data_IF_877862568316
#
_entry.id   IF_877862568316
#
_cell.length_a   1.000
_cell.length_b   1.000
_cell.length_c   1.000
_cell.angle_alpha   90.00
_cell.angle_beta   90.00
_cell.angle_gamma   90.00
#
_symmetry.space_group_name_H-M   'P 1'
#
loop_
_entity.id
_entity.type
_entity.pdbx_description
1 polymer ?
#
# COMPACT_ATOMS: atom_id res chain seq x y z
N UNK A 1 1.63 -29.06 -11.59
CA UNK A 1 1.64 -27.85 -11.05
C UNK A 1 3.16 -27.59 -10.96
N UNK A 2 2.99 -26.43 -12.13
CA UNK A 2 4.78 -25.95 -12.66
C UNK A 2 5.12 -24.44 -11.78
N UNK A 3 5.36 -25.11 -10.39
CA UNK A 3 6.04 -23.98 -9.97
C UNK A 3 7.37 -23.41 -10.43
N UNK A 4 6.72 -21.94 -11.21
CA UNK A 4 7.45 -20.96 -11.66
C UNK A 4 8.81 -20.78 -10.31
N UNK A 5 9.48 -20.97 -10.61
CA UNK A 5 11.22 -19.95 -9.60
C UNK A 5 10.57 -18.87 -9.38
N UNK A 6 10.21 -18.28 -8.56
CA UNK A 6 10.33 -17.07 -7.68
C UNK A 6 11.41 -16.33 -8.48
N UNK A 7 11.12 -15.43 -8.86
CA UNK A 7 12.85 -14.43 -9.05
C UNK A 7 13.40 -14.61 -7.84
N UNK A 8 14.93 -14.46 -8.20
CA UNK A 8 15.59 -14.63 -6.52
C UNK A 8 15.93 -13.55 -6.63
N UNK A 9 15.77 -12.96 -4.77
CA UNK A 9 15.95 -11.90 -4.44
C UNK A 9 17.14 -11.63 -4.41
N UNK A 10 17.72 -9.98 -4.51
CA UNK A 10 18.98 -9.97 -4.07
C UNK A 10 19.68 -10.64 -3.13
N UNK A 11 18.85 -10.84 -1.62
CA UNK A 11 19.85 -11.27 -0.61
C UNK A 11 19.76 -12.90 -0.63
N UNK A 12 18.75 -13.61 -1.94
CA UNK A 12 19.10 -14.80 -1.93
C UNK A 12 20.50 -14.96 -3.08
N UNK A 13 20.79 -14.28 -3.91
CA UNK A 13 21.73 -13.94 -4.45
C UNK A 13 23.19 -14.21 -3.67
N UNK A 14 22.96 -12.55 -3.00
CA UNK A 14 24.12 -12.67 -1.62
C UNK A 14 24.33 -13.83 -0.78
N UNK A 15 23.39 -14.72 -0.55
CA UNK A 15 23.36 -16.15 0.60
C UNK A 15 24.09 -16.85 -0.55
N UNK A 16 23.50 -17.45 -1.92
CA UNK A 16 24.25 -18.46 -2.38
C UNK A 16 25.74 -18.14 -3.27
N UNK A 17 26.30 -16.68 -2.77
CA UNK A 17 27.62 -16.61 -3.51
C UNK A 17 28.67 -16.57 -1.93
N UNK A 18 27.59 -16.30 -0.75
CA UNK A 18 28.80 -16.60 0.54
C UNK A 18 28.55 -17.94 0.66
N UNK A 19 27.49 -19.03 0.50
CA UNK A 19 27.54 -20.24 0.46
C UNK A 19 28.59 -20.99 -0.72
N UNK A 20 28.31 -20.74 -1.84
CA UNK A 20 29.89 -20.83 -3.11
C UNK A 20 31.10 -20.61 -2.76
N UNK A 21 31.35 -19.50 -2.43
CA UNK A 21 32.27 -19.10 -1.41
C UNK A 21 33.26 -20.01 -0.51
N UNK A 22 32.31 -20.25 0.66
CA UNK A 22 32.67 -21.30 1.70
C UNK A 22 32.47 -22.43 1.24
N UNK A 23 31.78 -22.87 0.20
CA UNK A 23 32.57 -24.23 -0.09
C UNK A 23 33.46 -24.55 -0.74
N UNK A 24 34.10 -23.63 -1.52
CA UNK A 24 35.50 -23.39 -2.25
C UNK A 24 36.71 -23.72 -1.38
N UNK A 25 36.42 -22.97 -0.04
CA UNK A 25 37.41 -22.44 0.56
C UNK A 25 37.24 -23.53 2.17
N UNK A 26 36.14 -24.56 1.81
CA UNK A 26 36.18 -25.50 2.68
C UNK A 26 36.32 -27.03 2.17
N UNK A 27 37.03 -26.93 0.60
CA UNK A 27 37.37 -28.18 0.03
C UNK A 27 38.52 -28.80 1.14
N UNK A 28 38.51 -29.91 1.19
CA UNK A 28 39.79 -30.93 1.92
C UNK A 28 40.98 -30.69 1.36
N UNK A 29 41.78 -30.39 2.21
CA UNK A 29 43.42 -30.37 1.37
C UNK A 29 44.06 -31.54 0.84
N UNK A 30 44.70 -31.48 -0.02
CA UNK A 30 45.54 -32.57 -0.64
C UNK A 30 46.71 -32.17 -0.59
N UNK A 31 47.81 -32.96 -0.10
CA UNK A 31 49.15 -32.67 -0.92
C UNK A 31 49.61 -32.44 -1.86
N UNK A 32 50.40 -31.35 -2.19
CA UNK A 32 50.23 -30.24 -3.55
C UNK A 32 51.57 -31.99 -4.42
N UNK A 33 51.65 -32.38 -5.35
CA UNK A 33 52.75 -33.14 -6.14
C UNK A 33 53.85 -32.66 -5.86
N UNK A 34 54.20 -31.36 -5.71
CA UNK A 34 55.80 -30.64 -5.85
C UNK A 34 56.15 -30.62 -4.30
N UNK A 35 55.07 -30.95 -2.92
CA UNK A 35 55.42 -31.34 -1.69
C UNK A 35 56.27 -32.83 -1.90
N UNK A 36 54.59 -33.41 -2.64
CA UNK A 36 55.16 -35.31 -2.66
C UNK A 36 56.19 -35.66 -3.22
N UNK A 37 56.94 -34.98 -4.46
CA UNK A 37 58.34 -35.23 -4.93
C UNK A 37 58.93 -34.55 -3.99
N UNK A 38 59.50 -33.61 -3.20
CA UNK A 38 60.30 -33.32 -2.20
C UNK A 38 60.16 -34.24 -0.97
N UNK A 39 59.00 -34.52 -0.46
CA UNK A 39 59.18 -35.50 0.51
C UNK A 39 59.71 -37.03 0.30
N UNK A 40 59.55 -37.35 -1.14
CA UNK A 40 60.07 -38.76 -1.21
C UNK A 40 61.86 -38.53 -1.84
N UNK A 41 62.14 -37.37 -1.99
CA UNK A 41 63.81 -37.29 -2.21
C UNK A 41 64.14 -36.93 -0.78
N UNK A 42 63.46 -36.44 -0.24
CA UNK A 42 63.88 -36.29 1.59
C UNK A 42 64.93 -37.70 2.13
N UNK A 43 65.89 -37.57 3.24
CA UNK A 43 66.79 -38.27 3.69
C UNK A 43 65.81 -39.13 4.62
N UNK A 44 65.22 -38.17 4.99
CA UNK A 44 63.63 -38.34 6.55
C UNK A 44 62.47 -38.35 5.94
N UNK A 45 62.04 -38.96 4.69
CA UNK A 45 60.64 -38.74 4.12
C UNK A 45 59.54 -39.20 5.40
N UNK A 46 59.02 -38.38 5.69
CA UNK A 46 57.49 -38.60 6.61
C UNK A 46 56.97 -39.90 5.66
N UNK A 47 56.69 -41.03 6.57
CA UNK A 47 55.57 -42.02 5.91
C UNK A 47 54.25 -41.44 6.13
N UNK A 48 53.31 -42.02 4.62
CA UNK A 48 52.30 -41.40 4.06
C UNK A 48 51.25 -41.55 5.11
N UNK A 49 51.63 -42.75 5.89
CA UNK A 49 50.25 -43.04 7.13
C UNK A 49 50.04 -41.84 7.88
N UNK A 50 51.37 -40.85 8.58
CA UNK A 50 51.33 -40.18 9.15
C UNK A 50 50.68 -39.09 8.56
N UNK A 51 50.82 -38.77 7.65
CA UNK A 51 50.42 -37.47 6.41
C UNK A 51 49.10 -37.66 6.19
N UNK A 52 48.48 -38.97 6.26
CA UNK A 52 47.29 -39.29 6.21
C UNK A 52 46.24 -38.89 6.82
N UNK A 53 46.67 -39.19 8.30
CA UNK A 53 46.77 -38.67 9.60
C UNK A 53 45.78 -37.86 10.22
N UNK A 54 47.26 -36.75 9.52
CA UNK A 54 47.17 -35.54 9.87
C UNK A 54 46.50 -34.83 9.03
N UNK A 55 46.11 -35.07 7.49
CA UNK A 55 45.43 -34.40 6.95
C UNK A 55 44.28 -34.81 7.24
N UNK A 56 43.74 -36.18 7.52
CA UNK A 56 42.26 -36.46 8.10
C UNK A 56 41.92 -35.25 9.10
N UNK A 57 42.92 -35.12 10.21
CA UNK A 57 42.47 -34.54 11.76
C UNK A 57 42.58 -32.72 11.28
N UNK A 58 42.86 -32.66 10.20
CA UNK A 58 43.34 -30.99 10.05
C UNK A 58 41.87 -31.10 9.31
N UNK A 59 41.60 -31.64 7.95
CA UNK A 59 40.36 -31.52 7.11
C UNK A 59 38.94 -31.51 8.06
N UNK A 60 39.28 -33.09 9.26
CA UNK A 60 38.03 -33.19 9.71
C UNK A 60 37.51 -31.43 11.15
N UNK A 61 38.71 -31.05 11.21
CA UNK A 61 39.03 -29.69 12.27
C UNK A 61 38.00 -28.63 11.69
N UNK A 62 38.83 -28.33 9.78
CA UNK A 62 38.55 -27.16 9.31
C UNK A 62 37.03 -27.52 9.05
N UNK A 63 36.45 -28.70 8.89
CA UNK A 63 34.79 -29.46 7.79
C UNK A 63 34.14 -28.84 9.68
N UNK A 64 34.65 -29.43 10.78
CA UNK A 64 33.59 -28.62 12.54
C UNK A 64 33.90 -27.12 12.53
N UNK A 65 35.14 -26.49 12.04
CA UNK A 65 35.13 -25.02 12.45
C UNK A 65 34.11 -24.47 11.17
N UNK A 66 34.05 -25.07 9.91
CA UNK A 66 33.04 -24.50 8.51
C UNK A 66 31.81 -24.58 9.06
N UNK A 67 31.18 -25.94 9.42
CA UNK A 67 29.61 -25.87 10.23
C UNK A 67 29.51 -25.22 11.24
N UNK A 68 30.12 -24.99 12.22
CA UNK A 68 29.97 -23.61 13.28
C UNK A 68 29.42 -22.75 13.13
N UNK A 69 30.71 -22.11 11.99
CA UNK A 69 30.81 -20.50 11.89
C UNK A 69 30.02 -20.15 10.62
N UNK A 70 29.80 -20.86 9.55
CA UNK A 70 28.94 -20.48 8.26
C UNK A 70 27.39 -21.82 8.58
N UNK A 71 26.55 -21.78 9.43
CA UNK A 71 25.85 -22.14 9.50
C UNK A 71 24.53 -21.64 7.97
N UNK A 72 23.77 -22.57 7.79
CA UNK A 72 22.58 -21.92 6.64
C UNK A 72 22.18 -19.99 6.88
N UNK A 73 21.51 -20.32 8.28
CA UNK A 73 21.28 -19.24 8.67
C UNK A 73 21.89 -17.42 9.05
N UNK A 74 23.08 -18.23 9.39
CA UNK A 74 24.46 -17.07 9.84
C UNK A 74 24.97 -16.80 8.06
N UNK A 75 24.77 -17.83 7.18
CA UNK A 75 25.30 -16.92 5.98
C UNK A 75 23.92 -15.80 5.33
N UNK A 76 22.58 -16.64 5.84
CA UNK A 76 21.56 -15.38 5.18
C UNK A 76 21.69 -14.47 6.26
N UNK A 77 22.25 -14.15 7.37
CA UNK A 77 22.11 -13.20 8.46
C UNK A 77 23.41 -11.94 7.84
N UNK A 78 23.79 -12.71 7.22
CA UNK A 78 25.53 -11.82 6.49
C UNK A 78 25.14 -10.97 5.13
N UNK A 79 24.20 -12.12 4.35
CA UNK A 79 23.65 -11.57 3.44
C UNK A 79 22.97 -10.75 3.67
N UNK A 80 21.69 -10.14 4.52
CA UNK A 80 20.82 -9.19 4.83
C UNK A 80 21.52 -8.18 4.89
N UNK A 81 22.86 -8.08 6.24
CA UNK A 81 23.80 -7.12 7.15
C UNK A 81 24.35 -6.86 5.87
N UNK A 82 24.74 -7.48 4.86
CA UNK A 82 25.50 -6.70 3.65
C UNK A 82 24.71 -5.80 2.87
N UNK A 83 23.44 -6.44 2.31
CA UNK A 83 22.04 -5.65 2.18
C UNK A 83 22.37 -4.52 2.50
N UNK A 84 21.87 -4.15 4.28
CA UNK A 84 21.54 -3.02 4.81
C UNK A 84 22.65 -2.18 4.68
N UNK A 85 23.66 -2.72 4.62
CA UNK A 85 25.07 -1.71 4.42
C UNK A 85 24.84 -0.83 2.98
N UNK A 86 24.60 -1.62 2.39
CA UNK A 86 24.61 -1.47 0.50
C UNK A 86 23.37 -0.36 0.92
N UNK A 87 22.48 -0.74 1.26
CA UNK A 87 21.21 0.31 1.06
C UNK A 87 21.38 1.40 1.72
N UNK A 88 22.17 1.35 3.03
CA UNK A 88 22.39 2.33 3.66
C UNK A 88 23.24 3.65 3.38
N UNK A 89 24.65 2.67 2.11
CA UNK A 89 25.50 3.51 1.65
C UNK A 89 24.93 4.48 0.70
N UNK A 90 24.06 3.68 -0.47
CA UNK A 90 23.28 4.25 -1.11
C UNK A 90 22.58 5.30 -1.04
N UNK A 91 21.45 5.08 0.50
CA UNK A 91 20.89 6.25 1.02
C UNK A 91 21.89 7.47 1.29
N UNK A 92 23.12 7.36 1.64
CA UNK A 92 23.75 8.44 2.35
C UNK A 92 24.24 9.33 0.90
N UNK A 93 24.61 8.59 -0.31
CA UNK A 93 25.24 8.95 -0.95
C UNK A 93 24.40 10.06 -2.29
N UNK A 94 22.96 9.66 -1.84
CA UNK A 94 21.68 10.09 -2.71
C UNK A 94 21.79 11.54 -1.39
N UNK A 95 21.28 11.42 -0.48
CA UNK A 95 21.31 12.29 0.80
C UNK A 95 22.34 13.45 0.82
N UNK A 96 23.30 13.02 0.86
CA UNK A 96 25.21 13.70 0.65
C UNK A 96 24.55 15.38 -0.33
N UNK A 97 25.25 16.53 0.50
CA UNK A 97 25.14 17.79 -0.21
C UNK A 97 26.03 17.82 -1.22
N UNK A 98 26.86 16.93 -1.72
CA UNK A 98 27.91 17.01 -3.24
C UNK A 98 27.89 16.02 -3.59
N UNK A 99 27.21 16.17 -5.10
CA UNK A 99 27.10 15.35 -6.03
C UNK A 99 25.96 13.89 -6.76
N UNK A 100 24.69 13.75 -5.87
CA UNK A 100 23.65 13.86 -7.02
C UNK A 100 22.51 14.30 -7.02
N UNK A 101 22.45 15.18 -7.61
CA UNK A 101 20.93 16.23 -7.59
C UNK A 101 20.00 15.11 -8.62
N UNK A 102 20.18 13.78 -8.48
CA UNK A 102 19.21 12.94 -9.33
C UNK A 102 19.16 11.75 -9.18
N UNK A 103 19.95 11.01 -8.37
CA UNK A 103 20.48 9.78 -7.95
C UNK A 103 18.92 8.87 -7.29
N UNK A 104 18.78 8.28 -8.53
CA UNK A 104 17.28 6.92 -8.31
C UNK A 104 18.19 6.12 -7.56
N UNK A 105 17.73 5.32 -6.15
CA UNK A 105 18.29 4.40 -5.60
C UNK A 105 18.01 3.38 -6.56
N UNK A 106 18.55 2.33 -6.50
CA UNK A 106 19.15 1.35 -7.71
C UNK A 106 17.70 0.27 -7.14
N UNK A 107 17.54 0.53 -6.03
CA UNK A 107 16.20 -0.47 -5.23
C UNK A 107 14.83 0.50 -5.66
N UNK A 108 14.79 0.98 -5.91
CA UNK A 108 13.42 1.73 -6.11
C UNK A 108 12.36 1.09 -6.84
N UNK A 109 11.19 0.52 -6.23
CA UNK A 109 10.03 0.06 -6.50
C UNK A 109 9.29 0.14 -7.28
N UNK A 110 9.18 0.08 -8.82
CA UNK A 110 8.10 0.98 -9.23
C UNK A 110 6.89 0.00 -9.41
N UNK A 111 7.05 -1.36 -9.11
CA UNK A 111 6.35 -2.46 -8.62
C UNK A 111 5.38 -1.63 -7.14
N UNK A 112 3.99 -1.44 -7.41
CA UNK A 112 3.56 -1.24 -6.07
C UNK A 112 3.41 -2.25 -4.56
N UNK A 113 4.20 -1.95 -3.77
CA UNK A 113 4.21 -2.81 -2.84
C UNK A 113 2.55 -2.71 -1.97
N UNK A 114 1.34 -3.42 -2.43
CA UNK A 114 0.43 -3.30 -1.67
C UNK A 114 0.45 -3.42 -0.48
N UNK A 115 1.00 -2.79 0.49
CA UNK A 115 1.00 -2.36 1.82
C UNK A 115 -0.68 -2.24 2.51
N UNK A 116 -0.94 -3.56 2.20
CA UNK A 116 -2.12 -4.05 3.08
C UNK A 116 -1.88 -3.73 4.55
N UNK A 117 -2.09 -2.24 4.54
CA UNK A 117 -1.89 -1.99 6.59
C UNK A 117 -3.74 -1.72 6.33
N UNK A 118 -3.80 -2.73 7.38
CA UNK A 118 -5.35 -3.22 8.09
C UNK A 118 -4.99 -2.27 9.58
N UNK A 119 -5.16 -0.83 9.09
CA UNK A 119 -5.71 0.33 9.82
C UNK A 119 -7.51 0.23 9.92
N UNK A 120 -7.75 0.36 11.31
CA UNK A 120 -9.20 0.48 11.87
C UNK A 120 -10.12 1.04 10.90
N UNK A 121 -11.15 -0.02 10.18
CA UNK A 121 -12.26 0.46 10.15
C UNK A 121 -12.00 1.28 8.16
N UNK A 122 -11.71 0.51 7.36
CA UNK A 122 -11.97 0.50 5.93
C UNK A 122 -10.26 0.06 5.08
N UNK A 123 -10.74 -0.87 3.87
CA UNK A 123 -9.94 -0.70 2.98
C UNK A 123 -8.98 0.45 2.62
N UNK A 124 -8.20 1.06 2.92
CA UNK A 124 -7.79 2.59 2.16
C UNK A 124 -6.28 1.60 1.15
N UNK A 125 -6.75 1.60 0.02
CA UNK A 125 -4.97 1.56 -0.81
C UNK A 125 -4.49 2.87 -0.89
N UNK A 126 -3.66 3.21 -0.02
CA UNK A 126 -2.85 4.08 -0.15
C UNK A 126 -1.87 3.64 -0.83
N UNK A 127 -1.32 3.74 -2.16
CA UNK A 127 -0.31 3.73 -3.47
C UNK A 127 0.66 5.08 -3.27
N UNK A 128 1.74 4.81 -2.83
CA UNK A 128 2.83 5.78 -3.45
C UNK A 128 3.03 6.08 -4.95
N UNK A 129 1.91 6.36 -5.62
CA UNK A 129 2.41 7.19 -6.60
C UNK A 129 3.36 8.13 -6.77
N UNK A 130 4.18 8.70 -5.38
CA UNK A 130 4.82 9.50 -5.70
C UNK A 130 6.51 8.97 -6.19
N UNK A 131 6.71 7.36 -6.03
CA UNK A 131 7.67 7.06 -6.96
C UNK A 131 8.09 7.24 -8.48
N UNK A 132 6.73 7.21 -9.05
CA UNK A 132 6.93 7.40 -10.17
C UNK A 132 7.32 9.00 -10.80
N UNK A 133 6.15 9.93 -10.02
CA UNK A 133 6.86 11.43 -9.97
C UNK A 133 7.62 11.87 -9.69
N UNK A 134 8.50 11.48 -8.64
CA UNK A 134 9.92 11.93 -8.37
C UNK A 134 10.49 11.28 -9.55
N UNK A 135 10.15 10.35 -11.07
CA UNK A 135 11.63 10.67 -12.12
C UNK A 135 11.93 11.51 -12.47
N UNK A 136 12.91 11.59 -12.50
CA UNK A 136 13.32 12.52 -14.07
C UNK A 136 12.76 12.84 -15.14
N UNK A 137 12.49 13.88 -15.80
CA UNK A 137 11.99 13.46 -17.41
C UNK A 137 13.31 13.67 -18.13
N UNK A 138 14.02 13.30 -18.11
CA UNK A 138 15.47 13.62 -18.69
C UNK A 138 16.38 13.31 -17.93
N UNK A 139 17.39 12.44 -18.79
CA UNK A 139 18.74 11.91 -18.37
C UNK A 139 19.44 13.09 -17.52
N UNK A 140 20.21 12.63 -16.10
CA UNK A 140 20.54 14.15 -14.91
C UNK A 140 22.40 14.36 -15.78
N UNK A 141 23.22 13.23 -16.40
CA UNK A 141 24.43 13.30 -16.67
C UNK A 141 24.93 13.60 -18.18
N UNK A 142 25.20 14.76 -18.43
CA UNK A 142 25.79 15.53 -19.80
C UNK A 142 27.17 14.25 -19.60
N UNK A 143 27.65 13.99 -19.15
CA UNK A 143 28.60 12.96 -19.68
C UNK A 143 28.30 11.60 -20.59
N UNK A 144 27.38 11.34 -19.75
CA UNK A 144 26.70 9.73 -20.14
C UNK A 144 26.01 10.00 -21.48
N UNK A 145 24.99 11.66 -21.95
CA UNK A 145 24.20 11.63 -22.67
C UNK A 145 25.38 12.14 -23.87
N UNK A 146 26.14 12.12 -23.89
CA UNK A 146 27.50 11.98 -25.06
C UNK A 146 27.85 10.59 -25.35
N UNK A 147 28.15 10.23 -24.16
CA UNK A 147 28.93 8.45 -24.88
C UNK A 147 27.61 7.78 -24.95
N UNK A 148 26.48 7.91 -24.75
CA UNK A 148 25.37 6.94 -25.09
C UNK A 148 23.95 7.63 -25.29
N UNK A 149 24.08 8.35 -26.67
CA UNK A 149 22.68 9.19 -26.97
C UNK A 149 21.66 8.45 -27.27
N UNK A 150 21.95 7.00 -27.43
CA UNK A 150 20.75 6.16 -27.84
C UNK A 150 20.01 5.61 -26.55
N UNK A 151 20.73 5.68 -25.28
CA UNK A 151 20.34 5.13 -24.27
C UNK A 151 19.49 6.50 -23.59
N UNK A 152 19.81 7.33 -23.62
CA UNK A 152 19.42 9.01 -23.18
C UNK A 152 17.82 8.54 -23.94
N UNK A 153 17.54 8.48 -25.02
CA UNK A 153 16.50 8.33 -25.75
C UNK A 153 15.64 7.79 -25.49
N UNK A 154 15.96 6.37 -25.38
CA UNK A 154 15.11 4.85 -24.87
C UNK A 154 14.77 5.35 -23.47
N UNK A 155 15.67 6.10 -22.44
CA UNK A 155 14.70 6.40 -20.94
C UNK A 155 14.06 7.91 -21.28
N UNK A 156 14.12 8.87 -22.14
CA UNK A 156 12.72 9.03 -22.28
C UNK A 156 11.66 9.06 -22.71
N UNK A 157 11.79 8.04 -23.41
CA UNK A 157 10.44 7.39 -24.10
C UNK A 157 9.83 6.33 -22.85
N UNK A 158 10.77 5.82 -22.57
CA UNK A 158 10.27 4.72 -21.82
C UNK A 158 9.68 6.01 -19.98
N UNK A 159 10.07 6.75 -19.53
CA UNK A 159 9.42 7.61 -18.61
C UNK A 159 8.25 8.15 -19.62
N UNK A 160 8.05 8.57 -20.34
CA UNK A 160 6.60 9.19 -21.18
C UNK A 160 5.69 7.95 -20.90
N UNK A 161 6.31 6.77 -21.43
CA UNK A 161 4.85 5.61 -21.55
C UNK A 161 4.48 5.82 -19.91
N UNK A 162 5.52 5.27 -18.96
CA UNK A 162 5.33 5.80 -17.37
C UNK A 162 4.72 6.02 -16.87
N UNK A 163 4.39 7.68 -17.25
CA UNK A 163 3.74 8.72 -16.88
C UNK A 163 2.10 8.30 -17.52
N UNK A 164 2.08 8.35 -18.64
CA UNK A 164 1.05 7.92 -20.00
C UNK A 164 0.14 6.49 -18.99
N UNK A 165 1.23 5.80 -18.42
CA UNK A 165 0.41 4.41 -18.00
C UNK A 165 -0.05 4.72 -16.35
N UNK A 166 0.28 5.57 -15.79
CA UNK A 166 0.19 5.91 -14.49
C UNK A 166 -0.63 6.53 -14.51
N UNK A 167 -1.09 7.97 -15.62
CA UNK A 167 -2.82 8.64 -15.57
C UNK A 167 -3.78 7.50 -15.97
N UNK A 168 -3.78 6.84 -16.71
CA UNK A 168 -4.39 5.55 -17.01
C UNK A 168 -4.68 4.85 -16.26
N UNK A 169 -3.48 4.60 -15.42
CA UNK A 169 -4.20 3.65 -13.92
C UNK A 169 -4.97 4.40 -12.58
N UNK A 170 -4.70 6.05 -12.60
CA UNK A 170 -4.95 6.95 -11.95
C UNK A 170 -6.45 7.62 -11.91
N UNK A 171 -6.89 7.46 -13.51
CA UNK A 171 -8.26 7.48 -14.42
C UNK A 171 -9.52 6.35 -13.81
N UNK A 172 -8.57 4.77 -13.67
CA UNK A 172 -9.25 3.58 -14.00
C UNK A 172 -9.95 3.71 -12.15
N UNK A 173 -8.59 4.30 -11.22
CA UNK A 173 -8.45 4.65 -9.41
C UNK A 173 -9.82 4.84 -9.44
N UNK A 174 -10.11 5.87 -9.95
CA UNK A 174 -11.07 6.72 -9.50
C UNK A 174 -12.38 6.69 -10.03
N UNK A 175 -12.29 5.87 -11.47
CA UNK A 175 -13.52 5.35 -11.99
C UNK A 175 -14.10 4.33 -10.76
N UNK A 176 -12.75 3.32 -10.31
CA UNK A 176 -13.49 2.19 -9.36
C UNK A 176 -13.95 2.74 -7.90
N UNK A 177 -13.17 3.64 -7.60
CA UNK A 177 -13.75 4.61 -6.44
C UNK A 177 -15.05 5.01 -6.84
N UNK A 178 -15.59 5.62 -7.38
CA UNK A 178 -17.06 6.61 -8.17
C UNK A 178 -17.60 5.19 -7.70
N UNK A 179 -17.60 4.05 -8.73
CA UNK A 179 -18.70 2.89 -8.59
C UNK A 179 -18.83 2.42 -7.36
N UNK A 180 -17.30 1.94 -6.74
CA UNK A 180 -17.75 1.26 -5.41
C UNK A 180 -17.96 2.98 -4.00
N UNK A 181 -18.30 3.58 -4.35
CA UNK A 181 -19.36 4.99 -3.88
C UNK A 181 -20.65 4.85 -3.99
N UNK A 182 -21.28 4.54 -5.75
CA UNK A 182 -22.49 4.23 -6.38
C UNK A 182 -22.78 3.10 -5.32
N UNK A 183 -22.06 1.70 -5.07
CA UNK A 183 -22.20 0.94 -4.81
C UNK A 183 -23.07 0.53 -3.56
N UNK A 184 -22.07 1.85 -2.40
CA UNK A 184 -22.27 1.84 -1.00
C UNK A 184 -23.75 2.54 -0.64
N UNK A 185 -23.75 3.55 -2.06
CA UNK A 185 -25.41 3.96 -1.44
C UNK A 185 -26.60 3.48 -2.14
N UNK A 186 -26.00 2.30 -3.12
CA UNK A 186 -27.43 1.78 -3.60
C UNK A 186 -27.51 0.23 -2.16
N UNK A 187 -26.58 -0.23 -1.91
CA UNK A 187 -26.37 -1.09 -1.63
C UNK A 187 -27.49 -1.55 -0.26
N UNK A 188 -27.83 0.22 0.64
CA UNK A 188 -29.01 0.20 1.51
C UNK A 188 -30.50 -0.06 1.21
N UNK A 189 -30.44 0.45 -0.46
CA UNK A 189 -31.58 0.34 -1.05
C UNK A 189 -32.10 -0.74 -1.94
N UNK A 190 -30.84 -2.12 -1.53
CA UNK A 190 -31.16 -3.38 -1.67
C UNK A 190 -31.88 -3.83 -1.05
N UNK A 191 -33.27 -4.47 -1.20
CA UNK A 191 -34.32 -5.53 -0.55
C UNK A 191 -33.84 -6.55 -0.79
N UNK A 192 -33.87 -7.83 0.28
CA UNK A 192 -32.82 -8.90 0.12
C UNK A 192 -34.30 -10.09 -0.95
N UNK A 193 -35.41 -9.43 -1.22
CA UNK A 193 -36.19 -10.71 -1.39
C UNK A 193 -37.11 -10.37 -3.33
N UNK A 194 -36.27 -10.45 -3.99
CA UNK A 194 -36.91 -10.29 -5.61
C UNK A 194 -36.28 -9.42 -6.98
N UNK A 195 -35.18 -8.65 -5.96
CA UNK A 195 -34.48 -7.25 -7.08
C UNK A 195 -35.27 -7.18 -7.56
N UNK A 196 -36.60 -6.20 -6.99
CA UNK A 196 -37.32 -5.00 -6.88
C UNK A 196 -37.14 -4.22 -6.65
N UNK A 197 -36.26 -4.10 -5.52
CA UNK A 197 -36.32 -2.86 -4.64
C UNK A 197 -35.39 -1.76 -4.49
N UNK A 198 -34.88 -1.77 -6.20
CA UNK A 198 -34.39 -0.02 -6.29
C UNK A 198 -35.43 0.69 -6.83
N UNK A 199 -36.18 0.05 -7.61
CA UNK A 199 -37.60 0.43 -8.68
C UNK A 199 -38.76 1.31 -7.34
N UNK A 200 -38.87 0.71 -6.67
CA UNK A 200 -40.17 1.31 -5.73
C UNK A 200 -39.65 2.23 -5.39
N UNK A 201 -38.23 2.42 -4.72
CA UNK A 201 -37.71 3.78 -3.98
C UNK A 201 -37.39 4.84 -5.09
N UNK A 202 -37.74 4.62 -6.47
CA UNK A 202 -37.88 5.73 -7.73
C UNK A 202 -38.93 6.47 -7.59
N UNK A 203 -39.21 8.05 -7.59
CA UNK A 203 -39.81 8.65 -8.41
C UNK A 203 -40.32 8.72 -9.40
N UNK A 204 -40.98 7.57 -9.74
CA UNK A 204 -42.11 7.40 -10.58
C UNK A 204 -43.14 7.74 -11.21
N UNK A 205 -43.66 8.45 -11.89
CA UNK A 205 -44.88 8.82 -12.31
C UNK A 205 -46.42 8.46 -11.63
N UNK A 206 -46.88 7.91 -10.84
CA UNK A 206 -47.84 7.51 -10.39
C UNK A 206 -47.16 6.30 -9.26
N UNK A 207 -46.02 6.55 -8.92
CA UNK A 207 -45.29 5.72 -8.27
C UNK A 207 -45.61 5.47 -6.79
N UNK A 208 -45.53 4.45 -6.02
CA UNK A 208 -45.56 3.92 -4.85
C UNK A 208 -45.26 5.56 -3.76
N UNK A 209 -43.71 5.77 -3.83
CA UNK A 209 -43.54 7.21 -2.79
C UNK A 209 -44.40 8.13 -3.45
N UNK A 210 -44.75 9.27 -4.59
CA UNK A 210 -45.71 9.68 -4.81
C UNK A 210 -46.99 9.50 -4.22
N UNK A 211 -47.53 8.31 -3.97
CA UNK A 211 -48.65 8.18 -3.62
C UNK A 211 -48.59 8.36 -1.88
N UNK A 212 -47.62 7.99 -1.63
CA UNK A 212 -46.79 8.22 -0.20
C UNK A 212 -46.43 9.41 0.52
N UNK A 213 -46.01 10.58 -1.05
CA UNK A 213 -46.42 12.49 -0.48
C UNK A 213 -47.45 12.89 -0.95
N UNK A 214 -48.72 12.31 -1.88
CA UNK A 214 -49.62 12.79 -1.77
C UNK A 214 -50.59 12.13 -0.55
N UNK A 215 -50.41 11.13 0.01
CA UNK A 215 -50.87 11.23 1.45
C UNK A 215 -50.30 11.47 2.75
N UNK A 216 -48.78 12.33 3.09
CA UNK A 216 -48.44 12.89 3.58
C UNK A 216 -48.75 14.16 3.22
N UNK A 217 -49.15 14.98 2.12
CA UNK A 217 -49.74 16.57 1.59
C UNK A 217 -51.06 16.44 2.66
N UNK A 218 -51.84 15.30 2.14
CA UNK A 218 -53.43 15.22 3.10
C UNK A 218 -53.02 14.94 4.48
N UNK A 219 -51.82 14.46 5.17
CA UNK A 219 -51.70 14.27 6.41
C UNK A 219 -51.60 15.35 7.48
N UNK A 220 -50.48 16.48 6.37
CA UNK A 220 -50.08 17.64 6.56
C UNK A 220 -51.09 19.21 6.77
N UNK A 221 -51.99 18.42 5.77
CA UNK A 221 -53.38 19.26 5.78
C UNK A 221 -53.95 19.02 6.87
N UNK A 222 -54.74 17.65 7.00
CA UNK A 222 -54.94 17.65 8.72
C UNK A 222 -54.95 18.01 10.07
N UNK A 223 -53.23 18.03 9.57
CA UNK A 223 -52.75 17.89 11.06
C UNK A 223 -52.52 19.31 11.14
N UNK A 224 -52.05 20.52 10.11
CA UNK A 224 -52.51 21.64 10.05
C UNK A 224 -53.76 22.21 10.39
N UNK A 225 -54.66 21.90 10.00
CA UNK A 225 -56.02 21.79 10.14
C UNK A 225 -56.64 22.06 12.03
N UNK A 226 -56.11 20.95 12.28
CA UNK A 226 -56.34 20.55 13.71
C UNK A 226 -55.47 21.39 14.47
N UNK A 227 -53.82 21.50 14.38
CA UNK A 227 -53.31 22.64 14.98
C UNK A 227 -53.59 24.18 15.16
N UNK A 228 -54.41 24.54 13.75
CA UNK A 228 -55.09 26.02 13.75
C UNK A 228 -56.23 25.84 14.50
N UNK A 229 -57.29 24.43 14.97
CA UNK A 229 -58.47 24.24 15.41
C UNK A 229 -57.91 24.11 17.13
N UNK A 230 -56.91 23.99 17.34
CA UNK A 230 -56.59 23.85 19.31
C UNK A 230 -56.58 25.58 19.45
N UNK A 231 -57.49 25.55 20.33
CA UNK A 231 -57.95 27.39 21.29
C UNK A 231 -56.69 27.58 21.35
N UNK A 232 -56.44 28.84 20.87
CA UNK A 232 -55.20 29.52 21.37
C UNK A 232 -56.00 30.25 22.96
N UNK A 233 -55.82 29.63 24.10
CA UNK A 233 -55.86 29.79 25.21
C UNK A 233 -55.25 31.52 25.34
N UNK A 234 -56.49 32.59 25.23
CA UNK A 234 -56.23 33.52 24.98
C UNK A 234 -54.85 34.28 26.06
N UNK A 235 -54.54 35.41 25.46
CA UNK A 235 -54.35 36.86 26.81
C UNK A 235 -54.50 37.57 25.75
N UNK A 236 -55.57 38.34 26.46
CA UNK A 236 -55.86 39.82 25.80
C UNK A 236 -54.62 40.74 25.17
N UNK A 237 -54.62 41.22 24.10
CA UNK A 237 -53.60 41.99 23.88
C UNK A 237 -54.17 42.25 22.21
N UNK A 238 -55.16 43.74 21.55
CA UNK A 238 -55.34 44.24 19.97
C UNK A 238 -54.63 43.31 19.00
N UNK A 239 -55.74 43.30 18.18
CA UNK A 239 -55.54 43.44 17.10
C UNK A 239 -54.26 44.30 16.05
N UNK A 240 -53.71 43.58 15.83
CA UNK A 240 -51.99 44.32 14.50
C UNK A 240 -52.57 43.59 13.13
N UNK A 241 -53.09 44.17 12.52
CA UNK A 241 -52.76 43.36 11.09
C UNK A 241 -51.31 42.87 11.47
N UNK A 242 -51.08 41.71 11.04
CA UNK A 242 -49.86 40.80 10.32
C UNK A 242 -49.70 40.62 9.47
N UNK A 243 -48.78 41.59 8.48
CA UNK A 243 -48.01 42.02 7.30
C UNK A 243 -47.69 40.14 7.14
N UNK A 244 -47.81 39.43 5.86
CA UNK A 244 -47.20 38.00 5.83
C UNK A 244 -45.86 37.98 4.86
N UNK A 245 -45.14 39.05 5.12
CA UNK A 245 -43.83 39.32 4.74
C UNK A 245 -42.60 39.17 5.58
N UNK A 246 -42.93 39.10 7.34
CA UNK A 246 -42.25 39.07 8.25
C UNK A 246 -42.11 37.44 8.49
N UNK A 247 -42.36 36.31 8.30
CA UNK A 247 -42.47 34.96 8.86
C UNK A 247 -41.61 34.21 8.22
N UNK A 248 -40.31 35.01 7.98
CA UNK A 248 -38.77 34.28 7.48
C UNK A 248 -38.19 33.89 8.49
N UNK A 249 -37.93 31.94 8.78
CA UNK A 249 -37.41 31.09 9.28
C UNK A 249 -37.03 31.41 10.74
N UNK A 250 -36.87 32.51 11.56
CA UNK A 250 -36.72 32.84 12.79
C UNK A 250 -38.47 32.32 13.14
N UNK A 251 -39.40 32.92 13.37
CA UNK A 251 -40.62 32.55 14.08
C UNK A 251 -40.80 30.99 14.58
N UNK A 252 -40.66 30.32 13.31
CA UNK A 252 -41.18 28.83 13.47
C UNK A 252 -39.94 28.25 14.37
N UNK A 253 -38.37 28.46 14.61
CA UNK A 253 -37.37 28.05 15.64
C UNK A 253 -38.08 27.82 16.94
N UNK A 254 -38.45 29.09 17.32
CA UNK A 254 -38.94 29.79 18.49
C UNK A 254 -40.30 28.76 19.06
N UNK A 255 -41.29 28.91 17.70
CA UNK A 255 -42.59 27.97 18.33
C UNK A 255 -42.85 26.55 18.53
N UNK A 256 -41.58 26.09 17.46
CA UNK A 256 -41.12 24.55 17.76
C UNK A 256 -40.07 24.21 18.68
N UNK A 257 -39.66 24.66 19.32
CA UNK A 257 -38.61 25.17 20.82
C UNK A 257 -39.46 24.82 21.85
N UNK A 258 -40.59 26.01 21.70
CA UNK A 258 -41.48 26.30 22.75
C UNK A 258 -42.44 25.07 23.09
N UNK A 259 -42.63 24.31 22.02
CA UNK A 259 -43.79 22.64 21.54
C UNK A 259 -43.25 21.33 22.02
N UNK A 260 -41.79 21.56 21.68
CA UNK A 260 -40.83 20.65 22.56
C UNK A 260 -40.82 20.51 23.84
N UNK A 261 -40.87 21.35 24.33
CA UNK A 261 -40.73 22.05 26.07
C UNK A 261 -41.84 22.07 26.56
N UNK A 262 -43.02 21.24 26.25
CA UNK A 262 -44.07 21.49 26.88
C UNK A 262 -44.43 19.94 27.68
N UNK A 263 -44.16 20.06 28.96
CA UNK A 263 -44.42 18.78 29.72
C UNK A 263 -45.79 17.89 29.55
N UNK A 264 -46.95 18.65 29.14
CA UNK A 264 -48.02 17.96 28.94
C UNK A 264 -47.93 17.00 27.68
N UNK A 265 -47.03 17.67 26.70
CA UNK A 265 -46.97 16.68 25.30
C UNK A 265 -46.39 15.69 25.33
N UNK A 266 -45.03 15.81 25.85
CA UNK A 266 -44.22 14.91 26.70
C UNK A 266 -44.18 14.44 27.67
N UNK A 267 -45.04 13.82 28.39
CA UNK A 267 -45.32 13.28 29.47
C UNK A 267 -43.91 12.54 29.66
N UNK A 268 -42.58 12.57 30.79
CA UNK A 268 -41.36 11.54 31.36
C UNK A 268 -41.67 10.17 31.35
#
# INVERSE_FOLDING_TARGET
MSSHPTAPTIPTVKQSFITSQTTLLSQPLAPSRSWQETNDASDEAIPDRVVQEVLYNLNHTIQQHCRRVYPPQASRSIAEQINDVYTKDAERKVGGPTDTEGGIGRELDLSEYLNIRYENFGLTLVAEDEAIETLPASWHLEKDINDHPMETKRYADAVQQLTELNDQRKQLREQVARLKRLQSIVEPLHTDENGAGIQENLLTRNGPVEKELERMRLLLARVGGRVLSLPEEAPNGEAKEVSLTEMGAQGRKRRVDQFLADNKVFPS
#
